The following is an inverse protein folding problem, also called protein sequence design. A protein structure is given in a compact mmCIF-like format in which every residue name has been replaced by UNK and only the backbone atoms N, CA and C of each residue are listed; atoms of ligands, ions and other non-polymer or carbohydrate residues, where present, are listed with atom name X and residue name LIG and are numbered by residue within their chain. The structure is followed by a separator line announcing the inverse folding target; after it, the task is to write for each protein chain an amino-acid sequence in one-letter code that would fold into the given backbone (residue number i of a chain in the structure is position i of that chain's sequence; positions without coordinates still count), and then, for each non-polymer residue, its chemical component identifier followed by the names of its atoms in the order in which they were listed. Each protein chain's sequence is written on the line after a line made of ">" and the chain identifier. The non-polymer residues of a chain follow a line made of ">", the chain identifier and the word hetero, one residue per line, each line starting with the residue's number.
data_IF_128437581008
#
_entry.id   IF_128437581008
#
_cell.length_a   1.000
_cell.length_b   1.000
_cell.length_c   1.000
_cell.angle_alpha   90.00
_cell.angle_beta   90.00
_cell.angle_gamma   90.00
#
_symmetry.space_group_name_H-M   'P 1'
#
loop_
_entity.id
_entity.type
_entity.pdbx_description
1 polymer ?
#
# COMPACT_ATOMS: atom_id res chain seq x y z
N UNK A 1 15.74 12.54 -17.54
CA UNK A 1 14.69 13.77 -16.56
C UNK A 1 14.52 13.45 -15.44
N UNK A 2 14.60 13.40 -14.70
CA UNK A 2 13.65 13.19 -13.49
C UNK A 2 12.25 14.03 -12.94
N UNK A 3 11.15 13.52 -12.40
CA UNK A 3 10.33 14.57 -12.26
C UNK A 3 9.63 13.94 -11.31
N UNK A 4 9.18 14.47 -10.31
CA UNK A 4 7.94 14.54 -8.55
C UNK A 4 6.27 14.25 -9.41
N UNK A 5 5.80 13.44 -8.64
CA UNK A 5 4.94 13.34 -8.78
C UNK A 5 3.91 13.81 -7.82
N UNK A 6 2.42 13.39 -8.18
CA UNK A 6 1.55 13.51 -6.85
C UNK A 6 1.74 13.11 -5.05
N UNK A 7 1.41 14.61 -4.66
CA UNK A 7 1.85 14.80 -3.49
C UNK A 7 0.42 14.49 -2.48
N UNK A 8 1.04 13.99 -1.99
CA UNK A 8 0.66 14.08 -0.28
C UNK A 8 0.88 15.06 0.44
N UNK A 9 -0.37 15.87 0.99
CA UNK A 9 -0.36 16.88 1.92
C UNK A 9 -0.70 16.80 3.46
N UNK A 10 -0.25 17.23 4.44
CA UNK A 10 -0.74 16.57 5.47
C UNK A 10 -0.64 18.21 6.52
N UNK A 11 -1.57 18.09 7.36
CA UNK A 11 -1.70 19.37 8.69
C UNK A 11 -1.78 18.16 9.81
N UNK A 12 -0.14 18.63 10.70
CA UNK A 12 0.22 18.04 11.58
C UNK A 12 -0.18 18.45 12.77
N UNK A 13 -0.79 20.02 12.63
CA UNK A 13 -1.27 20.83 13.90
C UNK A 13 -2.77 20.79 14.15
N UNK A 14 -3.51 20.49 12.75
CA UNK A 14 -4.79 20.56 12.24
C UNK A 14 -5.36 21.89 12.72
N UNK A 15 -4.06 22.79 12.16
CA UNK A 15 -4.80 24.60 12.00
C UNK A 15 -5.91 24.87 10.55
N UNK A 16 -5.47 23.92 9.24
CA UNK A 16 -6.20 23.81 8.37
C UNK A 16 -5.35 24.16 7.39
N UNK A 17 -3.78 24.32 7.44
CA UNK A 17 -2.60 24.86 6.82
C UNK A 17 -1.25 23.63 6.65
N UNK A 18 -0.82 23.80 5.46
CA UNK A 18 -0.03 22.55 5.22
C UNK A 18 1.10 22.44 6.54
N UNK A 19 1.67 21.36 6.83
CA UNK A 19 2.63 21.62 7.51
C UNK A 19 3.93 20.52 6.57
N UNK A 20 3.80 19.14 5.91
CA UNK A 20 4.34 18.43 5.92
C UNK A 20 3.93 17.97 4.25
N UNK A 21 4.44 17.46 3.02
CA UNK A 21 4.60 17.60 2.19
C UNK A 21 5.07 16.27 1.78
N UNK A 22 4.67 15.25 1.07
CA UNK A 22 5.71 13.69 0.35
C UNK A 22 5.31 13.80 -0.87
N UNK A 23 6.48 13.36 -1.51
CA UNK A 23 6.16 13.08 -3.30
C UNK A 23 7.55 12.11 -3.77
N UNK A 24 6.65 11.19 -4.58
CA UNK A 24 7.90 10.22 -5.01
C UNK A 24 8.06 10.88 -6.69
N UNK A 25 9.64 10.26 -6.75
CA UNK A 25 9.98 10.57 -8.15
C UNK A 25 10.17 9.46 -9.10
N UNK A 26 10.51 9.33 -9.95
CA UNK A 26 10.74 8.67 -11.17
C UNK A 26 11.86 7.48 -11.43
N UNK A 27 13.03 7.84 -10.01
CA UNK A 27 13.99 7.06 -9.53
C UNK A 27 14.00 6.29 -8.46
N UNK A 28 12.40 6.42 -7.65
CA UNK A 28 12.36 6.08 -6.60
C UNK A 28 12.72 6.31 -5.12
N UNK A 29 12.80 7.91 -5.31
CA UNK A 29 13.28 8.52 -4.50
C UNK A 29 11.84 9.06 -3.79
N UNK A 30 11.62 8.67 -2.41
CA UNK A 30 10.42 9.40 -1.40
C UNK A 30 11.03 10.63 -1.19
N UNK A 31 10.59 12.04 -1.21
CA UNK A 31 11.25 13.04 -0.90
C UNK A 31 9.86 13.40 0.31
N UNK A 32 10.14 14.32 1.65
CA UNK A 32 9.47 15.01 2.43
C UNK A 32 9.81 16.33 2.51
N UNK A 33 8.87 17.33 2.26
CA UNK A 33 9.12 18.33 2.62
C UNK A 33 8.15 19.57 3.91
N UNK A 34 9.25 20.24 4.86
CA UNK A 34 8.28 20.86 5.54
C UNK A 34 8.23 22.17 5.21
N UNK A 35 6.97 22.29 5.26
CA UNK A 35 6.33 23.61 4.73
C UNK A 35 5.37 24.03 6.18
N UNK A 36 5.78 23.89 7.42
CA UNK A 36 4.84 24.42 8.54
C UNK A 36 5.13 25.63 8.80
N UNK A 37 6.16 26.48 8.76
CA UNK A 37 6.87 27.48 8.59
C UNK A 37 5.48 28.83 7.82
N UNK A 38 5.13 29.54 8.78
CA UNK A 38 4.17 30.51 8.05
C UNK A 38 5.25 31.49 7.04
N UNK A 39 6.28 31.78 6.98
CA UNK A 39 7.24 31.76 6.13
C UNK A 39 7.45 31.17 4.98
N UNK A 40 6.96 31.00 3.52
CA UNK A 40 7.21 30.56 2.21
C UNK A 40 8.86 30.22 2.19
N UNK A 41 9.38 31.30 2.14
CA UNK A 41 11.02 31.55 1.91
C UNK A 41 11.69 30.48 2.73
N UNK A 42 11.41 30.01 3.89
CA UNK A 42 11.90 28.75 4.80
C UNK A 42 11.02 27.56 4.35
N UNK A 43 10.42 27.41 3.74
CA UNK A 43 9.80 25.93 2.73
C UNK A 43 11.41 25.26 2.86
N UNK A 44 11.46 23.92 2.94
CA UNK A 44 12.58 23.40 2.70
C UNK A 44 12.21 21.67 2.48
N UNK A 45 13.30 21.00 1.92
CA UNK A 45 13.65 19.39 1.72
C UNK A 45 13.81 18.95 3.57
N UNK A 46 12.94 18.21 4.26
CA UNK A 46 12.62 18.16 5.47
C UNK A 46 14.16 17.25 5.36
N UNK A 47 14.98 16.47 5.30
CA UNK A 47 16.21 16.00 5.47
C UNK A 47 17.04 16.15 5.20
N UNK A 48 17.66 17.80 4.83
CA UNK A 48 18.85 18.10 4.22
C UNK A 48 19.07 17.66 3.42
N UNK A 49 18.28 18.25 2.47
CA UNK A 49 18.12 18.11 0.49
C UNK A 49 18.73 16.43 0.22
N UNK A 50 18.54 15.44 1.51
CA UNK A 50 18.21 14.01 1.12
C UNK A 50 16.52 13.60 1.08
N UNK A 51 16.77 12.32 0.50
CA UNK A 51 14.97 11.88 0.47
C UNK A 51 14.54 11.13 2.08
N UNK A 52 13.38 11.44 2.24
CA UNK A 52 13.14 10.49 3.83
C UNK A 52 13.77 9.41 2.76
N UNK A 53 13.15 8.27 1.85
CA UNK A 53 13.88 7.02 1.33
C UNK A 53 13.80 6.97 -0.14
N UNK A 54 14.72 6.45 -0.23
CA UNK A 54 15.34 5.59 -1.77
C UNK A 54 15.08 4.42 -1.66
N UNK A 55 14.49 3.64 -2.66
CA UNK A 55 13.90 2.41 -3.26
C UNK A 55 15.38 1.67 -4.47
N UNK A 56 14.75 0.89 -4.32
CA UNK A 56 15.56 -0.03 -5.84
C UNK A 56 16.15 0.43 -6.24
N UNK A 57 16.88 0.13 -7.83
CA UNK A 57 16.94 0.96 -9.29
C UNK A 57 15.78 0.13 -10.20
N UNK A 58 15.00 1.27 -10.57
CA UNK A 58 13.70 0.94 -11.53
C UNK A 58 12.64 0.91 -11.30
N UNK A 59 12.56 1.59 -9.47
CA UNK A 59 11.34 1.37 -8.74
C UNK A 59 10.81 3.07 -8.84
N UNK A 60 10.52 3.00 -9.96
CA UNK A 60 9.41 4.68 -9.92
C UNK A 60 8.21 4.80 -8.70
N UNK A 61 8.29 6.15 -8.12
CA UNK A 61 7.19 5.90 -7.64
C UNK A 61 6.45 7.06 -8.12
N UNK A 62 4.97 6.37 -8.94
CA UNK A 62 4.17 7.51 -9.41
C UNK A 62 2.87 7.51 -8.92
N UNK A 63 2.75 6.97 -7.37
CA UNK A 63 1.61 7.23 -6.75
C UNK A 63 1.77 7.81 -5.84
N UNK A 64 0.33 8.82 -5.56
CA UNK A 64 0.08 9.44 -4.30
C UNK A 64 0.39 8.93 -3.10
N UNK A 65 1.43 9.16 -2.21
CA UNK A 65 1.80 8.35 -0.84
C UNK A 65 0.50 8.58 -0.32
N UNK A 66 -0.20 7.59 0.46
CA UNK A 66 -0.84 7.21 1.82
C UNK A 66 0.24 7.69 2.63
N UNK A 67 -0.72 8.67 3.78
CA UNK A 67 0.05 8.87 5.27
C UNK A 67 -0.96 9.06 5.99
N UNK A 68 -0.49 7.93 7.16
CA UNK A 68 -1.41 7.84 8.49
C UNK A 68 0.03 7.98 9.58
N UNK A 69 -0.78 8.22 10.26
CA UNK A 69 -0.22 8.13 12.21
C UNK A 69 0.73 7.07 11.97
N UNK A 70 1.56 7.20 12.74
CA UNK A 70 2.54 5.78 12.90
C UNK A 70 1.46 4.75 13.91
N UNK A 71 0.75 3.69 13.33
CA UNK A 71 0.23 2.72 13.63
C UNK A 71 0.45 1.81 14.99
N UNK A 72 1.73 1.74 15.45
CA UNK A 72 1.91 1.23 16.66
C UNK A 72 2.98 1.82 17.72
N UNK A 73 3.50 3.33 17.26
CA UNK A 73 4.13 3.94 17.93
C UNK A 73 3.56 5.37 18.26
N UNK A 74 3.02 5.34 19.44
CA UNK A 74 2.23 6.60 19.76
C UNK A 74 3.31 7.96 20.51
N UNK A 75 3.82 7.65 20.74
CA UNK A 75 5.11 8.91 21.34
C UNK A 75 6.27 9.12 20.61
N UNK A 76 6.29 8.57 19.65
CA UNK A 76 7.37 8.62 18.11
C UNK A 76 7.74 10.44 18.63
N UNK A 77 9.22 10.30 17.75
CA UNK A 77 9.67 11.25 17.79
C UNK A 77 8.89 12.62 16.08
N UNK A 78 8.38 13.84 15.83
CA UNK A 78 8.06 14.38 15.04
C UNK A 78 8.91 13.90 13.77
N UNK A 79 7.82 13.82 12.55
CA UNK A 79 6.31 14.33 12.60
C UNK A 79 5.53 12.72 12.91
N UNK A 80 6.28 11.50 13.46
CA UNK A 80 5.70 10.05 13.68
C UNK A 80 4.44 9.88 12.76
N UNK A 81 4.82 9.59 11.80
CA UNK A 81 4.11 9.24 10.31
C UNK A 81 4.31 8.37 9.90
N UNK A 82 3.86 7.42 9.23
CA UNK A 82 3.73 6.06 8.18
C UNK A 82 3.76 6.54 6.79
N UNK A 83 4.40 6.47 6.24
CA UNK A 83 3.62 7.05 4.88
C UNK A 83 3.65 5.41 3.74
N UNK A 84 2.61 5.02 3.17
CA UNK A 84 2.50 3.69 2.43
C UNK A 84 2.33 4.29 0.88
N UNK A 85 3.22 3.33 0.09
CA UNK A 85 3.14 3.94 -1.32
C UNK A 85 3.52 2.62 -1.98
N UNK A 86 3.46 2.54 -3.25
CA UNK A 86 3.62 1.48 -4.20
C UNK A 86 4.69 1.75 -5.29
N UNK A 87 5.48 1.47 -5.87
CA UNK A 87 6.45 1.57 -6.85
C UNK A 87 5.82 0.31 -8.18
N UNK A 88 6.27 2.13 -9.15
CA UNK A 88 5.75 1.16 -10.64
C UNK A 88 5.49 2.22 -11.01
N UNK A 89 5.74 2.18 -12.68
CA UNK A 89 5.35 3.46 -13.43
C UNK A 89 4.60 2.28 -14.40
N UNK A 90 3.07 3.11 -15.45
CA UNK A 90 2.19 2.71 -16.29
C UNK A 90 2.44 4.37 -16.93
N UNK A 91 2.91 4.99 -17.66
CA UNK A 91 2.53 6.37 -17.99
C UNK A 91 2.62 5.94 -19.72
N UNK A 92 3.96 5.46 -20.10
CA UNK A 92 4.12 5.05 -21.60
C UNK A 92 3.55 3.60 -22.12
N UNK A 93 3.81 3.22 -23.51
CA UNK A 93 3.60 2.01 -24.06
C UNK A 93 4.98 1.09 -23.56
N UNK A 94 5.90 1.85 -23.72
CA UNK A 94 7.44 1.31 -23.40
C UNK A 94 7.30 0.64 -21.94
N UNK A 95 6.22 1.14 -20.63
CA UNK A 95 6.48 0.87 -19.44
C UNK A 95 5.97 -1.01 -19.19
N UNK A 96 4.87 -1.07 -20.46
CA UNK A 96 4.90 -2.35 -20.55
C UNK A 96 5.36 -3.76 -20.32
N UNK A 97 6.10 -3.53 -21.16
CA UNK A 97 7.86 -4.63 -21.07
C UNK A 97 8.65 -4.70 -20.30
N UNK A 98 8.59 -3.22 -18.96
CA UNK A 98 9.03 -3.29 -17.68
C UNK A 98 8.99 -4.41 -17.17
N UNK A 99 10.23 -5.28 -16.72
CA UNK A 99 10.02 -6.33 -15.55
C UNK A 99 10.96 -6.21 -14.28
N UNK A 100 11.27 -5.05 -14.02
CA UNK A 100 11.91 -4.77 -12.52
C UNK A 100 11.03 -4.90 -11.43
N UNK A 101 11.65 -5.96 -10.92
CA UNK A 101 11.00 -6.10 -9.49
C UNK A 101 10.12 -4.69 -8.66
N UNK A 102 9.12 -4.49 -8.59
CA UNK A 102 8.30 -3.37 -8.00
C UNK A 102 7.84 -4.09 -6.41
N UNK A 103 7.62 -2.96 -5.28
CA UNK A 103 7.48 -3.24 -3.95
C UNK A 103 6.47 -2.33 -3.99
N UNK A 104 5.53 -2.56 -2.42
CA UNK A 104 5.27 -1.70 -1.24
C UNK A 104 5.58 -1.69 -0.73
N UNK A 105 5.77 -0.20 0.29
CA UNK A 105 6.56 0.24 0.84
C UNK A 105 5.01 0.97 2.67
N UNK A 106 6.27 0.63 4.08
CA UNK A 106 5.69 1.43 4.71
C UNK A 106 6.68 1.89 5.27
N UNK A 107 7.15 3.59 5.06
CA UNK A 107 8.31 4.18 5.73
C UNK A 107 7.94 5.00 7.08
N UNK A 108 8.27 4.68 8.27
CA UNK A 108 8.51 5.78 9.33
C UNK A 108 9.07 7.14 9.04
N UNK A 109 8.37 8.35 9.44
CA UNK A 109 9.26 9.00 8.74
C UNK A 109 9.16 10.00 10.74
N UNK A 110 9.64 9.65 11.15
CA UNK A 110 10.22 10.33 12.74
C UNK A 110 11.02 11.10 12.35
N UNK A 111 11.23 11.90 11.42
CA UNK A 111 12.61 13.12 11.10
C UNK A 111 13.50 12.03 10.76
N UNK A 112 13.88 11.23 10.91
CA UNK A 112 14.85 10.15 10.44
C UNK A 112 14.98 10.13 8.63
N UNK A 113 15.57 10.78 8.04
CA UNK A 113 15.88 10.62 6.40
C UNK A 113 16.81 10.02 5.91
N UNK A 114 16.80 9.78 4.49
CA UNK A 114 18.11 9.15 3.68
C UNK A 114 17.86 7.69 3.89
N UNK A 115 16.79 6.88 4.39
CA UNK A 115 16.52 5.57 4.41
C UNK A 115 16.73 4.88 3.36
N UNK A 116 16.99 3.55 3.23
CA UNK A 116 16.84 2.90 2.32
C UNK A 116 16.28 1.38 2.57
N UNK A 117 15.86 0.43 1.49
CA UNK A 117 15.34 -0.97 1.97
C UNK A 117 16.20 -1.55 3.12
N UNK A 118 17.31 -1.43 3.34
CA UNK A 118 18.45 -2.32 4.36
C UNK A 118 17.44 -0.69 5.62
N UNK A 119 16.94 -0.40 5.80
CA UNK A 119 16.34 0.18 7.10
C UNK A 119 15.26 -0.22 7.37
N UNK A 120 14.99 -1.45 6.30
CA UNK A 120 13.00 -1.84 6.55
C UNK A 120 12.97 -3.29 7.01
N UNK A 121 12.11 -3.89 6.96
CA UNK A 121 11.96 -5.30 7.23
C UNK A 121 11.43 -5.75 6.04
N UNK A 122 11.86 -6.96 5.55
CA UNK A 122 11.08 -7.79 4.34
C UNK A 122 10.02 -8.32 4.96
N UNK A 123 8.94 -8.15 4.15
CA UNK A 123 8.10 -9.27 3.93
C UNK A 123 7.97 -10.38 3.23
N UNK A 124 7.49 -11.69 3.85
CA UNK A 124 7.76 -12.99 3.32
C UNK A 124 5.76 -13.29 2.91
N UNK A 125 6.29 -14.12 1.76
CA UNK A 125 4.91 -14.74 1.26
C UNK A 125 4.78 -16.28 1.70
N UNK A 126 3.98 -16.34 2.71
CA UNK A 126 3.94 -17.98 3.05
C UNK A 126 2.79 -18.64 2.26
N UNK A 127 1.93 -18.22 1.41
CA UNK A 127 1.34 -18.28 0.21
C UNK A 127 1.22 -17.18 -0.97
N UNK A 128 1.37 -17.92 -2.35
CA UNK A 128 1.49 -16.91 -3.56
C UNK A 128 0.77 -17.79 -4.58
N UNK A 129 -0.13 -18.20 -4.24
CA UNK A 129 -0.61 -18.90 -5.09
C UNK A 129 -1.93 -18.30 -6.44
N UNK A 130 -1.53 -17.73 -7.93
CA UNK A 130 -2.29 -17.32 -8.96
C UNK A 130 -3.33 -18.29 -9.10
N UNK A 131 -3.54 -19.34 -9.17
CA UNK A 131 -4.52 -20.57 -9.45
C UNK A 131 -5.44 -20.63 -8.31
N UNK A 132 -5.11 -20.14 -7.07
CA UNK A 132 -6.03 -20.32 -6.15
C UNK A 132 -6.43 -18.79 -6.39
N UNK A 133 -5.99 -17.79 -6.98
CA UNK A 133 -6.08 -16.38 -6.88
C UNK A 133 -5.91 -15.95 -5.19
N UNK A 134 -4.98 -16.01 -5.02
CA UNK A 134 -4.94 -16.22 -3.10
C UNK A 134 -2.86 -15.88 -3.04
N UNK A 135 -3.29 -14.87 -1.90
CA UNK A 135 -2.01 -14.80 -1.53
C UNK A 135 -2.32 -14.62 0.08
N UNK A 136 -1.16 -14.72 1.02
CA UNK A 136 -0.67 -15.00 2.39
C UNK A 136 0.77 -14.28 2.77
N UNK A 137 0.62 -13.45 3.33
CA UNK A 137 1.67 -13.11 3.89
C UNK A 137 2.21 -13.57 4.93
N UNK A 138 3.53 -12.86 5.78
CA UNK A 138 3.95 -13.69 7.46
C UNK A 138 3.17 -12.50 8.13
N UNK A 139 1.85 -12.78 8.96
CA UNK A 139 1.40 -11.87 9.93
C UNK A 139 1.82 -11.12 11.05
N UNK A 140 3.03 -12.21 11.52
CA UNK A 140 4.09 -12.18 12.64
C UNK A 140 5.23 -11.41 11.97
N UNK A 141 5.48 -10.91 11.04
CA UNK A 141 6.70 -10.01 11.10
C UNK A 141 7.23 -9.35 12.02
N UNK A 142 7.72 -9.42 12.63
CA UNK A 142 8.82 -8.76 13.88
C UNK A 142 9.61 -7.21 13.40
N UNK A 143 8.91 -5.83 13.20
CA UNK A 143 9.55 -5.14 12.50
C UNK A 143 9.73 -3.94 14.27
N UNK A 144 11.39 -4.19 13.90
CA UNK A 144 12.18 -3.22 14.84
C UNK A 144 12.11 -2.05 15.18
N UNK A 145 10.37 -1.27 15.43
CA UNK A 145 10.76 0.27 15.56
C UNK A 145 11.14 1.01 16.98
N UNK A 146 10.96 -0.01 18.32
CA UNK A 146 11.72 0.53 19.00
C UNK A 146 13.14 0.43 19.44
N UNK A 147 13.62 -0.45 18.98
CA UNK A 147 15.40 -0.56 18.87
C UNK A 147 16.31 0.53 19.31
N UNK A 148 17.17 0.67 20.12
CA UNK A 148 18.31 2.08 19.62
C UNK A 148 18.99 1.65 18.75
N UNK A 149 19.75 0.56 18.77
CA UNK A 149 20.75 -0.42 17.65
C UNK A 149 19.69 -1.16 16.77
N UNK A 150 20.08 -0.86 15.42
CA UNK A 150 19.21 -2.20 14.27
C UNK A 150 18.23 -1.59 14.20
N UNK A 151 17.14 -0.33 14.59
CA UNK A 151 16.05 0.28 14.64
C UNK A 151 15.76 0.13 12.57
N UNK A 152 14.66 -0.69 12.78
CA UNK A 152 13.88 -0.42 11.39
C UNK A 152 12.53 0.77 11.73
N UNK A 153 12.37 1.20 10.25
CA UNK A 153 11.73 2.36 9.98
C UNK A 153 10.42 2.13 8.66
N UNK A 154 10.26 0.65 9.26
CA UNK A 154 8.97 0.03 7.92
C UNK A 154 9.15 -1.24 7.47
N UNK A 155 8.55 -1.16 6.42
CA UNK A 155 8.77 -2.77 6.11
C UNK A 155 8.60 -2.83 4.67
N UNK A 156 8.27 -3.87 3.93
CA UNK A 156 8.33 -3.74 2.66
C UNK A 156 7.85 -4.87 1.69
N UNK A 157 7.20 -5.39 0.90
CA UNK A 157 6.37 -6.68 0.17
C UNK A 157 7.37 -6.54 -1.31
N UNK A 158 8.07 -7.21 -1.49
CA UNK A 158 8.10 -7.34 -3.20
C UNK A 158 7.28 -7.96 -3.99
N UNK A 159 6.63 -7.20 -5.06
CA UNK A 159 5.85 -7.84 -6.02
C UNK A 159 6.45 -8.95 -6.47
N UNK A 160 5.81 -10.60 -6.88
CA UNK A 160 6.55 -11.12 -6.65
C UNK A 160 6.26 -11.87 -8.75
N UNK A 161 4.85 -11.03 -8.99
CA UNK A 161 5.04 -11.40 -10.47
C UNK A 161 5.68 -10.52 -10.94
N UNK A 162 6.46 -11.32 -12.48
CA UNK A 162 6.95 -10.20 -13.25
C UNK A 162 6.31 -9.29 -13.94
N UNK A 163 6.61 -8.13 -13.95
CA UNK A 163 6.37 -7.17 -13.67
C UNK A 163 5.15 -6.46 -13.09
N UNK A 164 5.01 -6.83 -12.00
CA UNK A 164 3.92 -6.56 -11.47
C UNK A 164 4.48 -5.43 -10.67
N UNK A 165 3.17 -4.49 -10.74
CA UNK A 165 3.82 -2.77 -9.73
C UNK A 165 2.15 -2.26 -9.18
N UNK A 166 2.17 -1.05 -8.58
CA UNK A 166 1.56 -0.46 -7.79
C UNK A 166 1.43 1.05 -8.59
N UNK A 167 0.33 1.58 -9.09
CA UNK A 167 0.15 2.75 -10.07
C UNK A 167 -1.05 3.77 -9.35
N UNK A 168 -1.59 3.16 -8.69
CA UNK A 168 -2.90 3.68 -7.78
C UNK A 168 -2.44 4.13 -6.42
N UNK A 169 -3.34 4.91 -5.65
CA UNK A 169 -3.02 5.53 -4.11
C UNK A 169 -3.86 4.51 -3.82
N UNK A 170 -2.71 4.40 -2.42
CA UNK A 170 -3.54 3.01 -1.58
C UNK A 170 -4.77 3.94 -0.51
N UNK A 171 -5.96 2.87 0.02
CA UNK A 171 -6.84 3.40 1.19
C UNK A 171 -6.22 3.01 2.42
N UNK A 172 -6.40 3.93 3.55
CA UNK A 172 -6.57 2.76 4.95
C UNK A 172 -7.85 3.13 5.75
N UNK A 173 -8.39 1.76 5.97
CA UNK A 173 -9.71 1.89 7.19
C UNK A 173 -8.69 1.08 7.69
N UNK A 174 -9.07 1.54 9.78
CA UNK A 174 -8.50 0.56 11.01
C UNK A 174 -7.49 0.45 10.77
N UNK A 175 -6.96 -0.61 10.61
CA UNK A 175 -5.09 -0.98 10.78
C UNK A 175 -4.87 -1.67 9.76
N UNK A 176 -5.52 -1.98 8.35
CA UNK A 176 -5.58 -2.47 6.85
C UNK A 176 -5.37 -1.32 6.14
N UNK A 177 -4.17 -1.47 5.29
CA UNK A 177 -4.00 -0.78 3.90
C UNK A 177 -4.80 -1.73 2.92
N UNK A 178 -5.30 -1.41 1.81
CA UNK A 178 -5.49 -1.35 0.58
C UNK A 178 -4.95 -1.19 -0.34
N UNK A 179 -4.45 -1.71 -1.09
CA UNK A 179 -4.25 -1.08 -2.43
C UNK A 179 -3.57 -2.42 -3.72
N UNK A 180 -4.02 -1.87 -4.65
CA UNK A 180 -4.21 -2.70 -6.17
C UNK A 180 -2.64 -3.06 -6.84
N UNK A 181 -2.40 -3.94 -7.36
CA UNK A 181 -1.31 -4.26 -7.91
C UNK A 181 -1.69 -4.29 -9.31
N UNK A 182 -1.09 -4.11 -10.44
CA UNK A 182 -1.55 -4.28 -11.85
C UNK A 182 -0.09 -5.11 -12.25
N UNK A 183 -0.72 -5.89 -13.25
CA UNK A 183 0.59 -6.84 -13.85
C UNK A 183 -0.14 -7.18 -15.85
N UNK A 184 0.37 -6.19 -16.25
CA UNK A 184 0.61 -5.59 -17.53
C UNK A 184 0.52 -6.97 -18.53
N UNK A 185 -0.29 -6.74 -19.53
CA UNK A 185 0.35 -8.06 -20.31
C UNK A 185 0.41 -7.37 -21.85
N UNK A 186 1.51 -7.79 -22.66
CA UNK A 186 2.26 -7.49 -23.86
C UNK A 186 1.62 -7.33 -25.08
N UNK A 187 0.28 -8.64 -24.84
CA UNK A 187 -0.74 -8.73 -26.27
C UNK A 187 -2.15 -7.74 -26.02
N UNK A 188 -1.40 -7.46 -27.69
CA UNK A 188 -2.31 -6.90 -28.52
C UNK A 188 -4.15 -6.99 -28.29
N UNK A 189 -4.20 -8.54 -27.94
CA UNK A 189 -5.73 -8.99 -27.78
C UNK A 189 -5.90 -9.71 -26.36
N UNK A 190 -5.00 -9.59 -25.19
CA UNK A 190 -5.75 -9.85 -23.95
C UNK A 190 -6.66 -8.52 -23.37
N UNK A 191 -7.44 -8.85 -22.58
CA UNK A 191 -8.07 -7.81 -21.65
C UNK A 191 -7.11 -6.85 -20.72
N UNK A 192 -5.95 -6.73 -21.25
CA UNK A 192 -5.40 -5.56 -20.77
C UNK A 192 -3.63 -5.76 -19.72
N UNK A 193 -4.33 -7.27 -19.70
CA UNK A 193 -3.50 -7.42 -18.03
C UNK A 193 -4.01 -7.95 -16.90
N UNK A 194 -3.53 -8.22 -15.97
CA UNK A 194 -4.24 -8.95 -14.78
C UNK A 194 -3.62 -8.51 -13.29
N UNK A 195 -4.48 -8.23 -12.46
CA UNK A 195 -3.92 -8.06 -11.03
C UNK A 195 -4.67 -8.29 -9.87
N UNK A 196 -3.84 -7.80 -8.99
CA UNK A 196 -4.30 -8.58 -7.25
C UNK A 196 -5.18 -6.89 -6.24
N UNK A 197 -6.23 -7.47 -5.74
CA UNK A 197 -6.64 -6.65 -4.58
C UNK A 197 -5.68 -6.80 -3.25
N UNK A 198 -4.94 -5.93 -3.02
CA UNK A 198 -4.25 -6.32 -1.58
C UNK A 198 -4.86 -5.56 -0.31
N UNK A 199 -4.25 -6.61 0.44
CA UNK A 199 -4.76 -6.23 1.92
C UNK A 199 -4.22 -6.63 3.05
N UNK A 200 -3.61 -5.31 3.22
CA UNK A 200 -2.26 -5.71 4.20
C UNK A 200 -2.57 -5.45 5.63
N UNK A 201 -1.65 -5.33 6.55
CA UNK A 201 -1.69 -4.34 8.18
C UNK A 201 -1.06 -3.39 8.03
N UNK A 202 -1.32 -2.31 8.35
CA UNK A 202 -0.23 -1.17 8.08
C UNK A 202 1.37 -1.02 8.89
N UNK A 203 0.89 -2.06 9.99
CA UNK A 203 1.66 -2.33 11.41
C UNK A 203 3.32 -3.44 10.50
N UNK A 204 2.94 -3.91 10.13
CA UNK A 204 4.05 -4.92 9.15
C UNK A 204 3.83 -5.26 8.23
N UNK A 205 2.67 -5.08 7.29
CA UNK A 205 2.93 -5.65 5.65
C UNK A 205 2.12 -6.72 5.72
N UNK A 206 1.70 -7.55 7.13
CA UNK A 206 1.22 -8.69 6.78
C UNK A 206 -0.27 -9.10 6.76
N UNK A 207 -0.33 -10.30 6.84
CA UNK A 207 -1.65 -10.76 6.69
C UNK A 207 -2.97 -10.17 7.62
N UNK A 208 -4.10 -9.86 7.39
CA UNK A 208 -4.97 -9.26 8.21
C UNK A 208 -5.18 -10.45 9.69
N UNK A 209 -5.42 -10.04 10.56
CA UNK A 209 -5.77 -11.14 11.75
C UNK A 209 -7.09 -11.39 11.59
N UNK A 210 -7.50 -10.93 10.76
CA UNK A 210 -8.96 -11.83 10.61
C UNK A 210 -9.42 -11.16 9.17
N UNK A 211 -10.09 -12.49 8.87
CA UNK A 211 -10.50 -12.26 6.90
C UNK A 211 -11.16 -10.76 6.64
N UNK A 212 -10.65 -10.04 5.30
CA UNK A 212 -11.05 -8.93 5.20
C UNK A 212 -11.67 -9.45 3.54
N UNK A 213 -11.51 -10.13 3.17
CA UNK A 213 -12.38 -10.87 1.87
C UNK A 213 -13.16 -11.91 1.57
N UNK A 214 -14.31 -11.61 1.05
CA UNK A 214 -15.33 -13.17 1.00
C UNK A 214 -14.99 -13.81 -0.20
N UNK A 215 -13.91 -14.96 0.43
CA UNK A 215 -13.26 -15.80 -0.44
C UNK A 215 -14.18 -17.11 -1.15
N UNK A 216 -15.11 -17.41 -0.27
CA UNK A 216 -16.00 -18.67 -0.79
C UNK A 216 -17.44 -17.96 -1.74
N UNK A 217 -17.48 -16.74 -1.51
CA UNK A 217 -18.52 -15.63 -2.54
C UNK A 217 -19.92 -16.46 -1.58
N UNK A 218 -20.32 -16.24 -0.31
CA UNK A 218 -21.19 -16.66 0.61
C UNK A 218 -21.77 -15.55 0.82
N UNK A 219 -21.42 -14.43 0.91
CA UNK A 219 -22.06 -12.71 1.23
C UNK A 219 -21.40 -12.79 2.54
N UNK A 220 -20.72 -13.39 3.43
CA UNK A 220 -20.14 -13.45 4.61
C UNK A 220 -19.06 -13.35 4.49
N UNK A 221 -18.18 -12.58 5.49
CA UNK A 221 -16.53 -12.78 5.65
C UNK A 221 -16.43 -12.98 7.17
N UNK A 222 -15.75 -14.26 7.25
CA UNK A 222 -15.41 -14.97 8.00
C UNK A 222 -14.44 -16.12 7.86
N UNK A 223 -14.45 -16.94 9.36
CA UNK A 223 -12.85 -17.66 9.53
C UNK A 223 -13.25 -19.12 8.71
N UNK A 224 -14.34 -19.43 8.80
CA UNK A 224 -14.71 -20.57 7.75
C UNK A 224 -15.07 -20.15 6.14
N UNK A 225 -13.89 -20.27 5.57
CA UNK A 225 -14.04 -20.31 4.29
C UNK A 225 -13.33 -19.22 3.71
N UNK A 226 -12.97 -17.64 4.82
CA UNK A 226 -11.96 -17.01 3.94
C UNK A 226 -11.27 -17.02 4.82
N UNK A 227 -10.28 -17.93 5.44
CA UNK A 227 -8.65 -18.08 5.92
C UNK A 227 -8.21 -19.54 4.85
N UNK A 228 -7.16 -19.62 4.79
CA UNK A 228 -6.26 -20.86 4.57
C UNK A 228 -5.22 -21.31 5.97
N UNK A 229 -5.27 -22.71 5.84
CA UNK A 229 -3.67 -23.04 6.76
C UNK A 229 -2.80 -22.80 5.88
N UNK A 230 -1.71 -21.72 6.69
CA UNK A 230 -0.31 -21.93 6.30
C UNK A 230 0.47 -22.26 7.21
N UNK A 231 1.51 -22.95 6.52
CA UNK A 231 2.47 -23.60 7.67
C UNK A 231 3.22 -22.13 8.59
N UNK A 232 2.91 -21.37 9.50
CA UNK A 232 3.41 -20.53 10.41
C UNK A 232 4.93 -20.38 10.16
N UNK A 233 5.35 -19.10 9.99
CA UNK A 233 7.03 -18.73 10.44
C UNK A 233 6.35 -18.44 11.56
N UNK A 234 7.26 -19.14 12.99
CA UNK A 234 7.26 -18.06 14.24
C UNK A 234 7.78 -19.09 15.28
N UNK A 235 7.99 -20.76 15.30
CA UNK A 235 8.75 -21.71 16.08
C UNK A 235 6.72 -22.12 16.52
N UNK A 236 6.04 -21.84 16.09
CA UNK A 236 4.81 -22.97 15.94
C UNK A 236 4.85 -24.10 15.35
N UNK A 237 4.95 -25.10 15.55
CA UNK A 237 5.18 -26.67 15.01
C UNK A 237 3.90 -27.26 14.20
N UNK A 238 2.99 -25.82 13.66
CA UNK A 238 1.29 -26.35 13.41
C UNK A 238 0.99 -25.39 12.14
N UNK A 239 0.04 -25.68 11.66
CA UNK A 239 -0.82 -25.02 10.23
C UNK A 239 -1.92 -24.05 11.28
N UNK A 240 -1.84 -23.19 10.93
CA UNK A 240 -2.23 -21.67 11.83
C UNK A 240 -3.59 -21.36 10.35
N UNK A 241 -4.76 -21.43 10.34
CA UNK A 241 -5.96 -20.38 9.73
C UNK A 241 -5.39 -18.80 9.79
N UNK A 242 -4.79 -18.47 8.73
CA UNK A 242 -4.19 -17.24 8.78
C UNK A 242 -5.53 -16.50 7.37
N UNK A 243 -5.36 -15.43 7.47
CA UNK A 243 -6.45 -14.66 6.72
C UNK A 243 -5.50 -13.99 5.22
N UNK A 244 -6.37 -14.31 4.20
CA UNK A 244 -5.78 -13.97 2.75
C UNK A 244 -5.12 -12.39 2.67
N UNK A 245 -4.09 -12.23 2.23
CA UNK A 245 -3.91 -10.60 1.94
C UNK A 245 -4.09 -10.31 0.91
N UNK A 246 -4.21 -10.89 -0.36
CA UNK A 246 -4.73 -10.71 -1.44
C UNK A 246 -5.66 -11.94 -2.26
N UNK A 247 -6.54 -11.30 -3.07
CA UNK A 247 -7.21 -11.35 -3.95
C UNK A 247 -6.89 -11.14 -5.43
N UNK A 248 -6.86 -12.33 -6.37
CA UNK A 248 -6.69 -11.90 -7.78
C UNK A 248 -7.92 -11.73 -8.50
N UNK A 249 -7.87 -10.98 -9.33
CA UNK A 249 -9.15 -10.43 -10.07
C UNK A 249 -9.25 -11.46 -11.24
N UNK A 250 -10.62 -11.68 -11.87
CA UNK A 250 -10.59 -12.62 -12.76
C UNK A 250 -10.17 -12.25 -14.04
N UNK A 251 -9.56 -13.58 -14.60
CA UNK A 251 -8.84 -13.00 -16.08
C UNK A 251 -9.89 -12.05 -16.63
N UNK A 252 -10.95 -12.26 -16.86
CA UNK A 252 -11.58 -11.22 -17.89
C UNK A 252 -11.33 -9.74 -17.66
N UNK A 253 -11.77 -9.83 -15.94
CA UNK A 253 -12.00 -8.10 -15.76
C UNK A 253 -10.64 -7.72 -15.69
N UNK A 254 -9.46 -8.16 -16.14
CA UNK A 254 -8.57 -7.38 -16.17
C UNK A 254 -7.49 -7.01 -15.14
N UNK A 255 -6.79 -5.47 -15.61
CA UNK A 255 -6.16 -4.80 -14.51
C UNK A 255 -6.86 -3.85 -13.69
N UNK A 256 -6.48 -4.10 -12.54
CA UNK A 256 -7.53 -3.50 -11.59
C UNK A 256 -6.82 -2.12 -11.72
N UNK A 257 -7.77 -0.84 -10.76
CA UNK A 257 -7.57 0.60 -10.52
C UNK A 257 -7.52 0.73 -9.03
N UNK A 258 -7.15 1.83 -9.03
CA UNK A 258 -7.26 1.65 -7.61
C UNK A 258 -8.83 2.13 -6.46
N UNK A 259 -8.40 1.49 -5.75
CA UNK A 259 -9.55 1.28 -4.40
C UNK A 259 -10.77 2.07 -4.10
N UNK A 260 -11.63 2.01 -4.15
CA UNK A 260 -12.83 2.69 -3.26
C UNK A 260 -13.29 2.45 -2.27
N UNK A 261 -13.68 2.47 -1.16
CA UNK A 261 -14.31 1.93 -0.12
C UNK A 261 -15.73 2.69 0.14
N UNK A 262 -16.69 2.38 0.34
CA UNK A 262 -17.87 2.89 0.81
C UNK A 262 -18.39 1.71 1.60
N UNK A 263 -18.66 2.13 3.29
CA UNK A 263 -19.39 1.37 3.75
C UNK A 263 -18.47 0.15 4.57
N UNK A 264 -19.15 -0.95 4.10
CA UNK A 264 -18.90 -2.10 4.07
C UNK A 264 -18.16 -2.74 2.85
N UNK A 265 -18.26 -2.13 2.02
CA UNK A 265 -17.85 -2.45 0.17
C UNK A 265 -16.60 -1.84 -0.09
N UNK A 266 -15.39 -2.61 -0.47
CA UNK A 266 -14.35 -2.50 -2.01
C UNK A 266 -14.80 -2.12 -2.59
N UNK A 267 -15.12 -1.29 -3.93
CA UNK A 267 -15.31 -1.22 -5.45
C UNK A 267 -13.82 -1.32 -6.26
N UNK A 268 -13.13 -1.97 -6.89
CA UNK A 268 -11.82 -1.89 -7.96
C UNK A 268 -12.43 -1.91 -9.17
N UNK A 269 -12.62 -0.53 -10.27
CA UNK A 269 -12.78 -0.66 -11.53
C UNK A 269 -11.36 -1.54 -11.90
N UNK A 270 -11.92 -1.89 -13.07
CA UNK A 270 -10.84 -2.85 -14.32
C UNK A 270 -11.10 -2.67 -15.42
N UNK A 271 -10.31 -3.36 -15.84
CA UNK A 271 -9.46 -2.37 -17.20
C UNK A 271 -11.20 -3.10 -18.52
N UNK A 272 -11.37 -4.15 -18.27
CA UNK A 272 -12.27 -5.40 -19.18
C UNK A 272 -13.50 -4.47 -20.05
N UNK A 273 -13.55 -4.62 -21.32
CA UNK A 273 -14.36 -3.75 -22.22
C UNK A 273 -16.01 -4.70 -22.05
N UNK A 274 -15.43 -5.71 -22.37
CA UNK A 274 -17.27 -6.71 -22.69
C UNK A 274 -17.88 -6.92 -21.40
N UNK A 275 -17.19 -6.92 -19.99
CA UNK A 275 -17.87 -7.00 -18.53
C UNK A 275 -17.67 -5.49 -17.69
N UNK A 276 -17.55 -4.19 -18.97
CA UNK A 276 -17.25 -3.07 -17.86
C UNK A 276 -18.64 -2.63 -17.61
N UNK A 277 -19.54 -3.46 -17.58
CA UNK A 277 -20.64 -3.01 -16.21
C UNK A 277 -20.56 -3.36 -14.57
N UNK A 278 -20.14 -4.14 -14.82
CA UNK A 278 -19.70 -4.82 -13.03
C UNK A 278 -18.77 -3.99 -12.26
N UNK A 279 -18.52 -3.10 -11.85
CA UNK A 279 -17.18 -3.10 -10.99
C UNK A 279 -16.66 -3.99 -10.20
N UNK A 280 -15.42 -4.79 -10.06
CA UNK A 280 -15.75 -5.59 -8.62
C UNK A 280 -15.98 -5.39 -7.49
N UNK A 281 -16.75 -5.67 -6.66
CA UNK A 281 -17.56 -5.74 -5.54
C UNK A 281 -17.03 -6.59 -4.69
N UNK A 282 -16.35 -6.36 -3.86
CA UNK A 282 -15.48 -7.14 -2.71
C UNK A 282 -15.87 -6.41 -1.38
N UNK A 283 -16.68 -7.74 -0.60
CA UNK A 283 -17.47 -7.46 1.06
C UNK A 283 -16.14 -7.30 1.96
N UNK A 284 -16.13 -6.75 2.56
CA UNK A 284 -15.18 -6.18 3.71
C UNK A 284 -16.05 -6.30 4.56
N UNK A 285 -14.89 -6.84 5.87
CA UNK A 285 -15.55 -6.94 6.96
C UNK A 285 -16.04 -5.53 7.79
N UNK A 286 -17.12 -5.51 8.85
CA UNK A 286 -17.56 -4.26 9.07
C UNK A 286 -16.73 -3.70 10.25
N UNK A 287 -15.97 -2.98 10.35
CA UNK A 287 -15.38 -2.11 11.06
C UNK A 287 -15.81 -1.00 11.59
N UNK A 288 -16.48 -0.71 12.84
CA UNK A 288 -16.80 0.69 13.19
C UNK A 288 -15.47 2.28 12.84
N UNK A 289 -14.48 1.54 11.88
CA UNK A 289 -13.41 2.57 11.86
C UNK A 289 -14.23 3.62 10.42
N UNK A 290 -14.46 4.57 10.52
CA UNK A 290 -14.05 5.92 9.38
C UNK A 290 -12.65 5.16 8.50
N UNK A 291 -12.76 5.35 7.30
CA UNK A 291 -11.96 6.01 6.50
C UNK A 291 -11.51 7.00 6.30
N UNK A 292 -9.96 7.14 6.96
CA UNK A 292 -9.50 8.34 7.23
C UNK A 292 -8.62 8.93 6.17
N UNK A 293 -9.43 10.25 5.31
CA UNK A 293 -8.80 10.57 4.05
C UNK A 293 -9.85 11.83 3.76
N UNK A 294 -9.74 11.92 2.82
CA UNK A 294 -10.89 13.48 1.95
C UNK A 294 -11.63 12.40 0.75
N UNK A 295 -13.09 12.14 1.55
CA UNK A 295 -13.85 11.08 0.97
C UNK A 295 -14.45 11.61 -0.23
N UNK A 296 -15.16 13.06 -0.55
CA UNK A 296 -14.99 14.16 -1.14
C UNK A 296 -14.98 14.94 -1.26
N UNK A 297 -15.04 15.87 -2.46
CA UNK A 297 -14.97 17.72 -2.49
C UNK A 297 -15.49 18.39 -1.09
N UNK A 298 -15.98 18.06 -0.84
CA UNK A 298 -17.50 18.85 0.13
C UNK A 298 -17.55 18.56 1.27
N UNK A 299 -16.72 17.71 2.19
CA UNK A 299 -16.54 17.35 3.49
C UNK A 299 -15.41 18.32 4.02
N UNK A 300 -15.92 19.51 4.76
CA UNK A 300 -14.74 20.25 5.71
C UNK A 300 -14.87 20.19 6.77
N UNK A 301 -15.19 19.10 7.19
CA UNK A 301 -15.39 18.88 8.35
C UNK A 301 -15.25 17.45 8.80
N UNK A 302 -15.00 16.41 9.98
CA UNK A 302 -14.94 15.51 10.56
C UNK A 302 -16.02 15.58 11.88
N UNK A 303 -17.44 15.01 11.78
CA UNK A 303 -17.85 14.95 12.87
C UNK A 303 -16.92 14.48 14.43
#
# INVERSE_FOLDING_TARGET
>A
RNGLFSPAVVDLDRNGTADRIYAGDLNGSLWAFDVSNSIDTKWSPAHGRQPLFTGSSGQSITTKPTVIRHPTVSNGSAPNLMVLFGTGRFLADGDKTRSNTQSFYGVWDNGTGALTRSSLASQTFLLNDSGKRARVLDPYLKVKYEKKTGRQYGWYIDLPAKGERVVSEALVRGKIVYFNSIIPDVSVCASGGSGWEMSVKTENGGSPDAPVFDFNEDGAVTVSGDTTSVSGRGGSTGEEQTAYAGKKLEEEQGMPAGPSIIGNRRFTPASATDEGVEMEETLLITNDATVTGRLSWEQLFPD
#
